data_IF_518241883686
#
_entry.id   IF_518241883686
#
_cell.length_a   1.000
_cell.length_b   1.000
_cell.length_c   1.000
_cell.angle_alpha   90.00
_cell.angle_beta   90.00
_cell.angle_gamma   90.00
#
_symmetry.space_group_name_H-M   'P 1'
#
loop_
_entity.id
_entity.type
_entity.pdbx_description
1 polymer ?
#
# COMPACT_ATOMS: atom_id res chain seq x y z
N UNK A 1 9.73 10.64 2.61
CA UNK A 1 8.91 11.10 1.54
C UNK A 1 9.72 12.02 1.05
N UNK A 2 9.69 12.30 -0.31
CA UNK A 2 10.28 13.86 -1.08
C UNK A 2 9.06 14.67 -1.10
N UNK A 3 9.07 16.06 -1.05
CA UNK A 3 8.05 16.68 -1.79
C UNK A 3 8.92 18.15 -2.18
N UNK A 4 7.69 18.57 -3.01
CA UNK A 4 8.10 20.38 -3.18
C UNK A 4 7.16 21.13 -2.33
N UNK A 5 7.32 22.49 -2.05
CA UNK A 5 6.07 23.28 -1.86
C UNK A 5 4.84 24.02 -3.03
N UNK A 6 4.88 24.34 -3.43
CA UNK A 6 3.84 24.90 -4.83
C UNK A 6 2.73 26.11 -4.07
N UNK A 7 2.86 27.21 -4.90
CA UNK A 7 2.32 28.16 -4.21
C UNK A 7 0.55 28.22 -5.23
N UNK A 8 -0.22 28.17 -4.58
CA UNK A 8 -1.68 27.97 -5.32
C UNK A 8 -2.42 29.00 -5.23
N UNK A 9 -3.07 29.68 -6.10
CA UNK A 9 -4.23 30.92 -6.73
C UNK A 9 -4.64 31.73 -5.36
N UNK A 10 -5.14 30.92 -4.32
CA UNK A 10 -5.32 31.56 -2.96
C UNK A 10 -4.18 31.87 -2.00
N UNK A 11 -3.14 32.10 -2.52
CA UNK A 11 -1.97 32.28 -1.92
C UNK A 11 -1.64 31.54 -0.91
N UNK A 12 -1.63 30.00 -0.96
CA UNK A 12 -0.84 29.12 0.63
C UNK A 12 -0.02 28.27 0.03
N UNK A 13 0.34 27.64 0.26
CA UNK A 13 1.87 26.22 -0.26
C UNK A 13 1.12 25.46 -0.40
N UNK A 14 0.94 24.35 -0.97
CA UNK A 14 0.58 22.70 -1.14
C UNK A 14 1.47 22.43 -1.37
N UNK A 15 1.55 20.70 -0.59
CA UNK A 15 2.42 20.15 -1.18
C UNK A 15 2.53 19.18 -2.18
N UNK A 16 3.58 19.32 -3.37
CA UNK A 16 3.69 18.07 -4.26
C UNK A 16 4.58 17.00 -4.28
N UNK A 17 3.76 16.05 -3.92
CA UNK A 17 4.18 14.81 -3.76
C UNK A 17 5.38 14.29 -4.94
N UNK A 18 6.54 13.63 -4.58
CA UNK A 18 7.24 13.67 -5.44
C UNK A 18 7.62 12.12 -5.35
N UNK A 19 8.14 11.96 -4.23
CA UNK A 19 8.76 10.13 -4.02
C UNK A 19 8.20 10.08 -2.59
N UNK A 20 7.39 8.81 -2.39
CA UNK A 20 6.97 8.14 -1.11
C UNK A 20 7.88 6.90 -1.23
N UNK A 21 8.17 6.77 0.21
CA UNK A 21 8.72 5.30 0.81
C UNK A 21 7.06 4.47 1.34
N UNK A 22 7.55 3.25 1.15
CA UNK A 22 6.64 2.37 1.43
C UNK A 22 7.24 1.09 2.24
N UNK A 23 6.98 0.66 3.32
CA UNK A 23 7.29 -1.07 4.02
C UNK A 23 6.09 -1.73 4.19
N UNK A 24 6.47 -2.65 3.25
CA UNK A 24 5.67 -3.96 3.35
C UNK A 24 5.65 -4.53 4.64
N UNK A 25 5.55 -4.29 5.61
CA UNK A 25 5.82 -6.05 6.93
C UNK A 25 4.68 -6.39 7.70
N UNK A 26 3.43 -7.05 6.58
CA UNK A 26 2.68 -7.87 7.42
C UNK A 26 2.87 -8.40 8.78
N UNK A 27 2.03 -8.22 9.76
CA UNK A 27 2.13 -9.43 10.84
C UNK A 27 1.66 -10.86 10.62
N UNK A 28 0.93 -10.68 9.63
CA UNK A 28 0.15 -12.29 9.21
C UNK A 28 -0.32 -11.95 7.41
N UNK A 29 -0.14 -12.92 6.98
CA UNK A 29 -0.32 -13.39 5.18
C UNK A 29 -1.48 -14.50 5.04
N UNK A 30 -2.39 -14.49 5.06
CA UNK A 30 -3.43 -15.29 4.41
C UNK A 30 -4.14 -15.48 3.05
N UNK A 31 -3.67 -16.34 2.47
CA UNK A 31 -4.16 -16.65 0.82
C UNK A 31 -5.52 -18.03 1.09
N UNK A 32 -6.14 -17.49 0.11
CA UNK A 32 -7.18 -18.67 0.24
C UNK A 32 -7.68 -18.63 -1.48
N UNK A 33 -7.01 -19.62 -2.18
CA UNK A 33 -7.15 -19.80 -3.74
C UNK A 33 -8.51 -20.18 -3.69
N UNK A 34 -9.47 -20.46 -4.94
CA UNK A 34 -10.90 -20.79 -5.05
C UNK A 34 -10.29 -21.56 -6.12
N UNK A 35 -10.99 -22.63 -6.90
CA UNK A 35 -11.16 -23.42 -8.24
C UNK A 35 -9.92 -24.07 -8.34
N UNK A 36 -9.02 -24.35 -7.40
CA UNK A 36 -7.64 -24.73 -7.90
C UNK A 36 -7.94 -26.30 -8.09
N UNK A 37 -7.40 -26.51 -9.36
CA UNK A 37 -7.10 -29.00 -9.90
C UNK A 37 -8.45 -28.61 -10.28
N UNK A 38 -9.20 -27.84 -10.73
CA UNK A 38 -10.50 -28.05 -11.67
C UNK A 38 -11.91 -28.07 -10.41
N UNK A 39 -11.61 -27.23 -9.37
CA UNK A 39 -12.37 -27.64 -8.30
C UNK A 39 -12.44 -28.42 -7.23
N UNK A 40 -11.36 -29.53 -7.51
CA UNK A 40 -11.45 -30.61 -6.02
C UNK A 40 -10.66 -30.13 -5.16
N UNK A 41 -11.77 -30.34 -4.40
CA UNK A 41 -11.87 -29.21 -2.61
C UNK A 41 -10.43 -29.81 -1.68
N UNK A 42 -10.31 -32.00 -1.90
CA UNK A 42 -8.94 -32.48 -0.96
C UNK A 42 -7.91 -31.49 -1.71
N UNK A 43 -6.97 -31.62 -2.88
CA UNK A 43 -6.32 -31.10 -3.48
C UNK A 43 -6.19 -29.05 -3.29
N UNK A 44 -7.53 -28.21 -3.12
CA UNK A 44 -7.64 -27.32 -3.14
C UNK A 44 -7.24 -26.59 -1.68
N UNK A 45 -7.99 -27.49 -0.95
CA UNK A 45 -7.82 -27.29 0.71
C UNK A 45 -6.40 -27.68 1.10
N UNK A 46 -5.61 -28.81 0.52
CA UNK A 46 -4.11 -29.54 0.74
C UNK A 46 -3.82 -28.10 0.77
N UNK A 47 -3.52 -27.17 -0.53
CA UNK A 47 -2.74 -26.24 -1.10
C UNK A 47 -2.61 -24.82 -0.09
N UNK A 48 -3.85 -24.66 -0.38
CA UNK A 48 -4.10 -23.29 0.88
C UNK A 48 -3.66 -23.38 2.65
N UNK A 49 -3.85 -24.72 3.07
CA UNK A 49 -2.48 -24.95 4.08
C UNK A 49 -1.41 -25.07 3.96
N UNK A 50 -0.59 -25.63 3.16
CA UNK A 50 0.36 -25.49 2.23
C UNK A 50 0.83 -23.98 2.39
N UNK A 51 0.29 -23.20 1.77
CA UNK A 51 1.03 -21.87 1.56
C UNK A 51 0.52 -20.93 2.71
N UNK A 52 -0.41 -21.37 3.85
CA UNK A 52 -0.55 -20.52 4.84
C UNK A 52 0.19 -21.37 5.66
N UNK A 53 0.84 -22.22 6.23
CA UNK A 53 1.58 -22.81 7.21
C UNK A 53 3.28 -22.04 6.96
N UNK A 54 3.36 -21.86 5.49
CA UNK A 54 4.51 -21.45 4.63
C UNK A 54 4.40 -20.17 4.75
N UNK A 55 3.45 -19.21 5.06
CA UNK A 55 3.05 -18.04 4.48
C UNK A 55 4.02 -16.56 4.47
N UNK A 56 5.19 -17.20 5.50
CA UNK A 56 6.51 -16.39 5.28
C UNK A 56 7.32 -16.18 4.43
N UNK A 57 7.28 -17.57 3.69
CA UNK A 57 8.33 -17.68 2.15
C UNK A 57 7.14 -17.28 1.17
N UNK A 58 6.23 -17.62 1.33
CA UNK A 58 5.23 -16.78 0.27
C UNK A 58 4.85 -15.50 0.22
N UNK A 59 5.43 -14.89 1.18
CA UNK A 59 4.87 -13.06 1.35
C UNK A 59 6.75 -12.93 1.06
N UNK A 60 8.04 -13.30 0.97
CA UNK A 60 9.00 -13.20 0.43
C UNK A 60 9.02 -12.88 -1.73
N UNK A 61 7.79 -14.00 -1.81
CA UNK A 61 7.54 -14.30 -2.99
C UNK A 61 6.64 -13.23 -3.89
N UNK A 62 5.40 -12.85 -2.78
CA UNK A 62 4.14 -11.95 -3.38
C UNK A 62 4.41 -10.85 -2.97
N UNK A 63 4.83 -10.10 -1.77
CA UNK A 63 5.33 -9.34 -0.86
C UNK A 63 5.62 -7.92 -2.13
N UNK A 64 6.17 -8.33 -2.71
CA UNK A 64 7.08 -7.17 -3.40
C UNK A 64 5.53 -6.14 -4.50
N UNK A 65 5.11 -7.45 -4.80
CA UNK A 65 3.52 -6.95 -5.86
C UNK A 65 2.77 -6.30 -5.38
N UNK A 66 2.18 -7.04 -4.02
CA UNK A 66 1.33 -6.93 -3.48
C UNK A 66 1.51 -5.29 -2.59
N UNK A 67 2.46 -4.61 -2.37
CA UNK A 67 3.34 -4.22 -1.46
C UNK A 67 3.08 -2.66 -2.41
N UNK A 68 3.91 -3.21 -3.63
CA UNK A 68 3.99 -2.13 -5.21
C UNK A 68 2.29 -1.51 -5.03
N UNK A 69 1.08 -2.67 -5.58
CA UNK A 69 0.14 -2.49 -5.59
C UNK A 69 -0.85 -1.82 -4.46
N UNK A 70 -0.41 -1.72 -3.51
CA UNK A 70 -0.81 -0.90 -2.07
C UNK A 70 -0.42 0.46 -2.31
N UNK A 71 0.99 0.87 -2.64
CA UNK A 71 1.67 1.86 -2.48
C UNK A 71 1.63 2.80 -3.73
N UNK A 72 0.91 2.26 -4.60
CA UNK A 72 0.53 2.86 -5.90
C UNK A 72 -1.42 3.67 -5.49
N UNK A 73 -1.61 2.45 -4.91
CA UNK A 73 -3.32 3.30 -4.28
C UNK A 73 -2.63 4.34 -3.13
N UNK A 74 -1.84 4.21 -2.56
CA UNK A 74 -1.72 5.49 -1.19
C UNK A 74 -1.12 6.52 -2.00
N UNK A 75 -0.15 6.44 -3.18
CA UNK A 75 0.07 7.42 -3.61
C UNK A 75 -1.10 8.43 -4.17
N UNK A 76 -1.59 7.95 -5.00
CA UNK A 76 -2.62 8.20 -5.42
C UNK A 76 -3.55 9.43 -4.34
N UNK A 77 -4.12 8.42 -3.40
CA UNK A 77 -4.70 9.29 -2.13
C UNK A 77 -4.15 10.52 -1.24
N UNK A 78 -3.09 10.23 -1.24
CA UNK A 78 -1.91 11.15 -0.96
C UNK A 78 -2.04 12.45 -1.62
N UNK A 79 -1.39 11.77 -3.08
CA UNK A 79 -1.52 13.16 -3.63
C UNK A 79 -2.69 13.63 -3.90
N UNK A 80 -4.19 13.52 -3.91
CA UNK A 80 -5.63 14.21 -4.00
C UNK A 80 -5.62 14.80 -3.26
N UNK A 81 -5.11 14.06 -1.69
CA UNK A 81 -5.22 14.90 -0.48
C UNK A 81 -4.55 16.08 -0.31
N UNK A 82 -3.08 16.31 -1.10
CA UNK A 82 -2.20 17.05 -0.77
C UNK A 82 -2.48 18.00 -1.85
N UNK A 83 -3.56 17.92 -3.13
CA UNK A 83 -3.66 18.96 -3.49
C UNK A 83 -4.55 19.69 -2.82
N UNK A 84 -5.28 19.43 -2.22
CA UNK A 84 -6.62 20.27 -1.56
C UNK A 84 -6.26 20.91 -0.10
N UNK A 85 -5.45 20.25 0.52
CA UNK A 85 -4.91 20.40 2.07
C UNK A 85 -3.56 21.14 1.96
N UNK A 86 -3.60 22.71 2.08
CA UNK A 86 -2.60 23.41 2.29
C UNK A 86 -1.21 22.88 3.65
N UNK A 87 -0.50 23.46 3.30
CA UNK A 87 0.82 23.22 4.11
C UNK A 87 0.95 22.84 5.62
N UNK A 88 0.10 24.06 5.96
CA UNK A 88 0.52 24.69 7.08
C UNK A 88 -0.98 23.81 7.69
N UNK A 89 -1.77 23.41 7.22
CA UNK A 89 -3.17 22.03 7.71
C UNK A 89 -2.47 21.30 8.00
N UNK A 90 -1.36 20.28 6.87
CA UNK A 90 -1.56 19.12 7.44
C UNK A 90 0.02 19.24 8.13
N UNK A 91 1.27 19.96 8.04
CA UNK A 91 1.48 19.99 9.29
C UNK A 91 2.12 21.27 10.36
N UNK A 92 0.86 21.28 10.70
CA UNK A 92 0.60 22.50 11.74
C UNK A 92 1.87 22.73 12.87
N UNK A 93 2.54 23.88 13.03
CA UNK A 93 3.33 23.65 13.91
C UNK A 93 2.68 24.23 15.61
N UNK A 94 3.27 23.21 16.35
CA UNK A 94 2.91 22.89 17.77
C UNK A 94 3.31 24.22 18.67
N UNK A 95 2.01 24.27 19.20
CA UNK A 95 2.36 25.80 20.22
C UNK A 95 2.78 25.32 21.69
#
# INVERSE_FOLDING_TARGET
>A
FHYDLENNSDGREYVKLRESTFTFEPESFHIEMTNLFNGDKTLGDNMNRFLNENWRDVLKELGPVVGDAIKKTLDVLMGQFLEVVPYDDVFPIAE
#
